data_IF_160119439570
#
_entry.id   IF_160119439570
#
_cell.length_a   1.000
_cell.length_b   1.000
_cell.length_c   1.000
_cell.angle_alpha   90.00
_cell.angle_beta   90.00
_cell.angle_gamma   90.00
#
_symmetry.space_group_name_H-M   'P 1'
#
loop_
_entity.id
_entity.type
_entity.pdbx_description
1 polymer ?
2 non-polymer ?
3 non-polymer ?
4 water ?
#
# COMPACT_ATOMS: atom_id res chain seq x y z
N UNK A 4 9.80 20.27 28.93
CA UNK A 4 9.59 21.04 27.72
C UNK A 4 9.73 20.17 26.47
N UNK A 5 10.84 19.41 26.43
CA UNK A 5 11.09 18.58 25.25
C UNK A 5 10.05 17.46 25.14
N UNK A 6 9.73 16.82 26.25
CA UNK A 6 8.76 15.72 26.21
C UNK A 6 7.41 16.20 25.70
N UNK A 7 6.93 17.33 26.22
CA UNK A 7 5.60 17.81 25.84
C UNK A 7 5.53 18.16 24.36
N UNK A 8 6.56 18.84 23.85
CA UNK A 8 6.53 19.18 22.43
C UNK A 8 6.59 17.93 21.56
N UNK A 9 7.43 16.96 21.94
CA UNK A 9 7.49 15.71 21.19
C UNK A 9 6.14 15.00 21.18
N UNK A 10 5.44 15.03 22.31
CA UNK A 10 4.12 14.41 22.37
C UNK A 10 3.16 15.10 21.42
N UNK A 11 3.22 16.43 21.35
CA UNK A 11 2.34 17.15 20.44
C UNK A 11 2.66 16.83 18.98
N UNK A 12 3.95 16.73 18.64
CA UNK A 12 4.34 16.38 17.28
C UNK A 12 3.81 15.01 16.91
N UNK A 13 3.97 14.05 17.82
CA UNK A 13 3.47 12.69 17.58
C UNK A 13 1.97 12.71 17.31
N UNK A 14 1.21 13.43 18.13
CA UNK A 14 -0.24 13.52 17.95
C UNK A 14 -0.59 14.19 16.62
N UNK A 15 0.13 15.25 16.25
CA UNK A 15 -0.14 15.89 14.95
C UNK A 15 0.12 14.94 13.79
N UNK A 16 1.17 14.13 13.88
CA UNK A 16 1.50 13.18 12.82
C UNK A 16 0.41 12.12 12.72
N UNK A 17 0.01 11.56 13.86
CA UNK A 17 -1.06 10.57 13.86
C UNK A 17 -2.35 11.15 13.28
N UNK A 18 -2.67 12.40 13.58
CA UNK A 18 -3.88 13.01 13.02
C UNK A 18 -3.73 13.22 11.51
N UNK A 19 -2.55 13.64 11.05
CA UNK A 19 -2.35 13.87 9.63
C UNK A 19 -2.45 12.58 8.82
N UNK A 20 -2.05 11.44 9.41
CA UNK A 20 -2.09 10.14 8.76
C UNK A 20 -3.39 9.40 9.03
N UNK A 21 -4.31 10.02 9.77
CA UNK A 21 -5.59 9.40 10.14
C UNK A 21 -5.38 8.05 10.80
N UNK A 22 -4.45 7.99 11.76
CA UNK A 22 -4.11 6.70 12.37
C UNK A 22 -5.34 6.11 13.03
N UNK A 23 -5.60 4.83 12.74
CA UNK A 23 -6.69 4.12 13.39
C UNK A 23 -6.31 3.74 14.80
N UNK A 24 -7.15 4.05 15.79
CA UNK A 24 -6.82 3.69 17.16
C UNK A 24 -6.66 2.20 17.29
N UNK A 25 -5.86 1.74 18.27
CA UNK A 25 -5.64 0.30 18.43
C UNK A 25 -6.97 -0.45 18.54
N UNK A 26 -7.03 -1.62 17.91
CA UNK A 26 -8.23 -2.44 17.98
C UNK A 26 -8.41 -2.95 19.42
N UNK A 27 -9.54 -2.62 20.03
CA UNK A 27 -9.82 -3.06 21.40
C UNK A 27 -10.69 -4.30 21.44
N UNK A 28 -11.30 -4.67 20.32
CA UNK A 28 -12.28 -5.74 20.31
C UNK A 28 -12.40 -6.30 18.90
N UNK A 29 -13.04 -7.45 18.81
CA UNK A 29 -13.35 -8.00 17.50
C UNK A 29 -14.37 -7.13 16.76
N UNK A 30 -15.24 -6.43 17.49
CA UNK A 30 -16.14 -5.49 16.84
C UNK A 30 -15.34 -4.42 16.08
N UNK A 31 -14.24 -3.96 16.67
CA UNK A 31 -13.39 -2.98 16.00
C UNK A 31 -12.85 -3.54 14.69
N UNK A 32 -12.36 -4.78 14.72
CA UNK A 32 -11.78 -5.40 13.54
C UNK A 32 -12.84 -5.54 12.45
N UNK A 33 -13.99 -6.11 12.81
CA UNK A 33 -15.04 -6.35 11.82
C UNK A 33 -15.57 -5.04 11.27
N UNK A 34 -15.66 -4.01 12.12
CA UNK A 34 -16.16 -2.73 11.66
C UNK A 34 -15.20 -2.09 10.66
N UNK A 35 -13.89 -2.29 10.84
CA UNK A 35 -12.93 -1.75 9.89
C UNK A 35 -13.00 -2.47 8.57
N UNK A 36 -13.18 -3.79 8.59
CA UNK A 36 -13.33 -4.53 7.34
C UNK A 36 -14.55 -4.04 6.59
N UNK A 37 -15.68 -3.95 7.30
CA UNK A 37 -16.92 -3.49 6.66
C UNK A 37 -16.78 -2.07 6.11
N UNK A 38 -16.16 -1.18 6.87
CA UNK A 38 -15.98 0.21 6.43
C UNK A 38 -15.10 0.29 5.20
N UNK A 39 -14.03 -0.52 5.16
CA UNK A 39 -13.10 -0.41 4.05
C UNK A 39 -13.65 -1.09 2.80
N UNK A 40 -14.41 -2.18 2.93
CA UNK A 40 -15.14 -2.71 1.78
C UNK A 40 -16.14 -1.68 1.26
N UNK A 41 -16.92 -1.06 2.15
CA UNK A 41 -17.92 -0.07 1.71
C UNK A 41 -17.23 1.11 1.02
N UNK A 42 -16.07 1.52 1.54
CA UNK A 42 -15.28 2.58 0.89
C UNK A 42 -14.90 2.19 -0.54
N UNK A 43 -14.38 0.97 -0.74
CA UNK A 43 -14.01 0.54 -2.09
C UNK A 43 -15.23 0.60 -3.00
N UNK A 44 -16.37 0.08 -2.51
CA UNK A 44 -17.58 0.08 -3.33
C UNK A 44 -18.04 1.51 -3.64
N UNK A 45 -17.97 2.40 -2.66
CA UNK A 45 -18.35 3.79 -2.89
C UNK A 45 -17.47 4.44 -3.95
N UNK A 46 -16.16 4.13 -3.96
CA UNK A 46 -15.29 4.70 -4.98
C UNK A 46 -15.72 4.24 -6.37
N UNK A 47 -16.06 2.96 -6.52
CA UNK A 47 -16.56 2.47 -7.80
C UNK A 47 -17.84 3.20 -8.20
N UNK A 48 -18.81 3.25 -7.28
CA UNK A 48 -20.08 3.89 -7.62
C UNK A 48 -19.88 5.35 -7.99
N UNK A 49 -19.06 6.07 -7.22
CA UNK A 49 -18.89 7.50 -7.48
C UNK A 49 -18.18 7.76 -8.81
N UNK A 50 -17.33 6.85 -9.23
CA UNK A 50 -16.60 6.98 -10.49
C UNK A 50 -17.38 6.45 -11.69
N UNK A 51 -18.47 5.74 -11.45
CA UNK A 51 -19.18 5.07 -12.52
C UNK A 51 -18.49 3.86 -13.10
N UNK A 52 -17.44 3.37 -12.45
CA UNK A 52 -16.64 2.29 -13.00
C UNK A 52 -16.95 0.98 -12.27
N UNK A 53 -16.48 -0.13 -12.85
CA UNK A 53 -16.85 -1.44 -12.36
C UNK A 53 -15.67 -2.35 -12.03
N UNK A 54 -14.45 -2.01 -12.41
CA UNK A 54 -13.37 -2.95 -12.16
C UNK A 54 -12.33 -2.33 -11.24
N UNK A 55 -11.64 -3.22 -10.52
CA UNK A 55 -10.58 -2.88 -9.60
C UNK A 55 -9.30 -3.59 -10.07
N UNK A 56 -8.16 -2.90 -9.96
CA UNK A 56 -6.87 -3.42 -10.41
C UNK A 56 -5.88 -3.28 -9.26
N UNK A 57 -5.15 -4.37 -8.95
CA UNK A 57 -4.13 -4.34 -7.89
C UNK A 57 -2.99 -5.30 -8.20
N UNK A 58 -1.75 -4.82 -8.13
CA UNK A 58 -0.60 -5.71 -8.21
C UNK A 58 -0.46 -6.54 -6.93
N UNK A 59 -0.31 -7.85 -7.08
CA UNK A 59 -0.19 -8.76 -5.95
C UNK A 59 1.25 -9.23 -5.88
N UNK A 60 1.97 -8.75 -4.86
CA UNK A 60 3.42 -8.92 -4.76
C UNK A 60 3.84 -10.15 -3.97
N UNK A 61 2.95 -10.70 -3.16
CA UNK A 61 3.29 -11.70 -2.18
C UNK A 61 3.37 -11.15 -0.76
N UNK A 62 3.43 -9.83 -0.60
CA UNK A 62 3.48 -9.25 0.74
C UNK A 62 2.11 -9.08 1.34
N UNK A 63 2.07 -8.86 2.66
CA UNK A 63 0.79 -8.87 3.38
C UNK A 63 -0.06 -7.65 3.00
N UNK A 64 0.54 -6.55 2.58
CA UNK A 64 -0.25 -5.35 2.30
C UNK A 64 -1.13 -5.56 1.07
N UNK A 65 -0.52 -6.01 -0.04
CA UNK A 65 -1.35 -6.24 -1.22
C UNK A 65 -2.25 -7.45 -1.03
N UNK A 66 -1.85 -8.41 -0.20
CA UNK A 66 -2.77 -9.51 0.12
C UNK A 66 -4.03 -8.99 0.79
N UNK A 67 -3.87 -8.12 1.79
CA UNK A 67 -5.01 -7.59 2.54
C UNK A 67 -5.89 -6.72 1.67
N UNK A 68 -5.28 -5.82 0.90
CA UNK A 68 -6.05 -4.98 -0.01
C UNK A 68 -6.75 -5.82 -1.06
N UNK A 69 -6.09 -6.89 -1.52
CA UNK A 69 -6.69 -7.75 -2.53
C UNK A 69 -7.89 -8.51 -2.00
N UNK A 70 -7.79 -8.99 -0.75
CA UNK A 70 -8.93 -9.65 -0.12
C UNK A 70 -10.11 -8.70 0.04
N UNK A 71 -9.86 -7.46 0.48
CA UNK A 71 -10.92 -6.47 0.55
C UNK A 71 -11.54 -6.22 -0.81
N UNK A 72 -10.72 -6.08 -1.85
CA UNK A 72 -11.23 -5.79 -3.20
C UNK A 72 -12.10 -6.93 -3.72
N UNK A 73 -11.65 -8.17 -3.53
CA UNK A 73 -12.40 -9.32 -4.03
C UNK A 73 -13.72 -9.47 -3.30
N UNK A 74 -13.73 -9.28 -1.97
CA UNK A 74 -14.99 -9.29 -1.24
C UNK A 74 -15.90 -8.16 -1.72
N UNK A 75 -15.31 -6.99 -1.97
CA UNK A 75 -16.09 -5.83 -2.40
C UNK A 75 -16.85 -6.13 -3.68
N UNK A 76 -16.17 -6.70 -4.69
CA UNK A 76 -16.85 -6.91 -5.97
C UNK A 76 -17.82 -8.09 -5.92
N UNK A 77 -17.52 -9.12 -5.12
CA UNK A 77 -18.47 -10.21 -4.94
C UNK A 77 -19.77 -9.68 -4.36
N UNK A 78 -19.68 -8.81 -3.36
CA UNK A 78 -20.87 -8.22 -2.77
C UNK A 78 -21.62 -7.37 -3.79
N UNK A 79 -20.89 -6.55 -4.55
CA UNK A 79 -21.52 -5.72 -5.57
C UNK A 79 -22.25 -6.57 -6.60
N UNK A 80 -21.64 -7.67 -7.05
CA UNK A 80 -22.35 -8.51 -8.01
C UNK A 80 -23.60 -9.11 -7.41
N UNK A 81 -23.53 -9.58 -6.18
CA UNK A 81 -24.70 -10.16 -5.53
C UNK A 81 -25.82 -9.12 -5.40
N UNK A 82 -25.47 -7.92 -4.92
CA UNK A 82 -26.49 -6.92 -4.65
C UNK A 82 -27.05 -6.29 -5.91
N UNK A 83 -26.18 -5.94 -6.87
CA UNK A 83 -26.60 -5.24 -8.07
C UNK A 83 -27.01 -6.16 -9.20
N UNK A 84 -26.59 -7.42 -9.18
CA UNK A 84 -26.75 -8.31 -10.31
C UNK A 84 -25.87 -8.00 -11.50
N UNK A 85 -25.01 -6.99 -11.40
CA UNK A 85 -24.21 -6.50 -12.51
C UNK A 85 -22.92 -7.31 -12.54
N UNK A 86 -22.83 -8.24 -13.50
CA UNK A 86 -21.69 -9.13 -13.56
C UNK A 86 -20.43 -8.45 -14.07
N UNK A 87 -20.51 -7.18 -14.48
CA UNK A 87 -19.32 -6.47 -14.93
C UNK A 87 -18.38 -6.09 -13.78
N UNK A 88 -18.86 -6.09 -12.53
CA UNK A 88 -17.97 -5.79 -11.41
C UNK A 88 -16.94 -6.91 -11.32
N UNK A 89 -15.66 -6.55 -11.34
CA UNK A 89 -14.60 -7.53 -11.42
C UNK A 89 -13.37 -6.98 -10.72
N UNK A 90 -12.64 -7.87 -10.06
CA UNK A 90 -11.33 -7.56 -9.51
C UNK A 90 -10.26 -8.28 -10.32
N UNK A 91 -9.29 -7.52 -10.83
CA UNK A 91 -8.18 -8.02 -11.61
C UNK A 91 -6.92 -7.95 -10.76
N UNK A 92 -6.43 -9.11 -10.35
CA UNK A 92 -5.14 -9.19 -9.67
C UNK A 92 -4.04 -9.24 -10.70
N UNK A 93 -2.99 -8.46 -10.50
CA UNK A 93 -1.89 -8.38 -11.47
C UNK A 93 -0.64 -8.99 -10.87
N UNK A 94 -0.12 -10.02 -11.55
CA UNK A 94 1.13 -10.66 -11.20
C UNK A 94 2.24 -9.86 -11.87
N UNK A 95 3.21 -9.40 -11.10
CA UNK A 95 4.30 -8.56 -11.59
C UNK A 95 5.60 -9.26 -11.25
N UNK A 96 5.98 -10.30 -11.99
CA UNK A 96 7.12 -11.13 -11.59
C UNK A 96 8.42 -10.35 -11.58
N UNK A 97 9.20 -10.56 -10.52
CA UNK A 97 10.61 -10.17 -10.50
C UNK A 97 11.42 -11.44 -10.23
N UNK A 98 12.47 -11.33 -9.42
CA UNK A 98 13.39 -12.46 -9.26
C UNK A 98 13.77 -12.69 -7.80
N UNK A 99 12.84 -12.46 -6.87
CA UNK A 99 13.00 -12.87 -5.48
C UNK A 99 12.17 -14.14 -5.32
N UNK A 100 12.85 -15.29 -5.32
CA UNK A 100 12.14 -16.57 -5.33
C UNK A 100 11.17 -16.71 -4.17
N UNK A 101 11.56 -16.24 -2.99
CA UNK A 101 10.65 -16.26 -1.84
C UNK A 101 9.41 -15.41 -2.11
N UNK A 102 9.59 -14.25 -2.73
CA UNK A 102 8.44 -13.40 -3.05
C UNK A 102 7.52 -14.08 -4.07
N UNK A 103 8.11 -14.81 -5.03
CA UNK A 103 7.30 -15.40 -6.09
C UNK A 103 6.49 -16.58 -5.58
N UNK A 104 7.09 -17.44 -4.74
CA UNK A 104 6.30 -18.43 -4.03
C UNK A 104 5.22 -17.77 -3.20
N UNK A 105 5.57 -16.66 -2.52
CA UNK A 105 4.57 -15.97 -1.71
C UNK A 105 3.52 -15.30 -2.58
N UNK A 106 3.91 -14.78 -3.76
CA UNK A 106 2.94 -14.22 -4.69
C UNK A 106 1.93 -15.27 -5.13
N UNK A 107 2.40 -16.47 -5.46
CA UNK A 107 1.49 -17.55 -5.83
C UNK A 107 0.56 -17.92 -4.70
N UNK A 108 1.11 -18.02 -3.48
CA UNK A 108 0.30 -18.32 -2.30
C UNK A 108 -0.71 -17.22 -2.03
N UNK A 109 -0.32 -15.96 -2.24
CA UNK A 109 -1.25 -14.84 -2.06
C UNK A 109 -2.40 -14.92 -3.06
N UNK A 110 -2.08 -15.20 -4.32
CA UNK A 110 -3.12 -15.34 -5.32
C UNK A 110 -4.05 -16.48 -4.97
N UNK A 111 -3.50 -17.60 -4.48
CA UNK A 111 -4.36 -18.71 -4.11
C UNK A 111 -5.27 -18.33 -2.95
N UNK A 112 -4.83 -17.40 -2.10
CA UNK A 112 -5.65 -16.95 -0.99
C UNK A 112 -6.78 -16.04 -1.45
N UNK A 113 -6.48 -15.12 -2.38
CA UNK A 113 -7.46 -14.13 -2.79
C UNK A 113 -8.53 -14.74 -3.69
N UNK A 114 -8.13 -15.66 -4.56
CA UNK A 114 -9.03 -16.24 -5.57
C UNK A 114 -9.72 -15.13 -6.35
N UNK A 115 -8.90 -14.24 -6.92
CA UNK A 115 -9.41 -13.09 -7.65
C UNK A 115 -10.21 -13.52 -8.86
N UNK A 116 -11.19 -12.70 -9.24
CA UNK A 116 -11.98 -12.96 -10.44
C UNK A 116 -11.07 -13.26 -11.62
N UNK A 117 -10.04 -12.43 -11.80
CA UNK A 117 -9.15 -12.50 -12.94
C UNK A 117 -7.72 -12.27 -12.48
N UNK A 118 -6.78 -12.95 -13.13
CA UNK A 118 -5.35 -12.75 -12.91
C UNK A 118 -4.70 -12.43 -14.24
N UNK A 119 -3.89 -11.36 -14.26
CA UNK A 119 -3.09 -11.00 -15.42
C UNK A 119 -1.64 -10.92 -14.99
N UNK A 120 -0.75 -11.39 -15.86
CA UNK A 120 0.68 -11.35 -15.60
C UNK A 120 1.34 -10.31 -16.51
N UNK A 121 2.12 -9.41 -15.92
CA UNK A 121 2.81 -8.39 -16.68
C UNK A 121 4.29 -8.47 -16.34
N UNK A 122 5.09 -8.88 -17.32
CA UNK A 122 6.54 -8.81 -17.19
C UNK A 122 7.00 -7.40 -17.55
N UNK A 123 7.41 -6.62 -16.54
CA UNK A 123 7.85 -5.25 -16.80
C UNK A 123 9.33 -5.19 -17.14
N UNK A 124 10.06 -6.30 -17.05
CA UNK A 124 11.47 -6.34 -17.35
C UNK A 124 11.86 -5.68 -18.65
N UNK A 125 11.20 -6.06 -19.76
CA UNK A 125 11.60 -5.46 -21.05
C UNK A 125 11.39 -3.95 -21.11
N UNK A 126 10.31 -3.44 -20.50
CA UNK A 126 10.07 -2.00 -20.48
C UNK A 126 11.09 -1.27 -19.61
N UNK A 127 11.45 -1.84 -18.46
CA UNK A 127 12.46 -1.25 -17.58
C UNK A 127 13.81 -1.19 -18.27
N UNK A 128 14.23 -2.32 -18.85
CA UNK A 128 15.52 -2.37 -19.53
C UNK A 128 15.55 -1.42 -20.71
N UNK A 129 14.45 -1.35 -21.48
CA UNK A 129 14.41 -0.53 -22.68
C UNK A 129 14.43 0.96 -22.34
N UNK A 130 13.88 1.34 -21.17
CA UNK A 130 13.99 2.71 -20.72
C UNK A 130 15.40 3.01 -20.23
N UNK A 131 15.95 2.11 -19.39
CA UNK A 131 17.25 2.37 -18.77
C UNK A 131 18.32 2.53 -19.85
N UNK A 132 18.24 1.73 -20.91
CA UNK A 132 19.20 1.80 -22.00
C UNK A 132 19.19 3.14 -22.73
N UNK A 133 18.10 3.90 -22.60
CA UNK A 133 17.96 5.19 -23.25
C UNK A 133 18.27 6.37 -22.34
N UNK A 134 18.71 6.13 -21.10
CA UNK A 134 18.98 7.19 -20.14
C UNK A 134 20.49 7.40 -20.03
N UNK A 135 21.02 8.39 -20.73
CA UNK A 135 22.45 8.70 -20.56
C UNK A 135 22.78 9.04 -19.12
N UNK A 136 21.81 9.56 -18.35
CA UNK A 136 22.08 9.90 -16.96
C UNK A 136 22.44 8.69 -16.10
N UNK A 137 22.15 7.46 -16.56
CA UNK A 137 22.54 6.27 -15.84
C UNK A 137 23.98 5.88 -16.09
N UNK A 138 24.60 6.41 -17.13
CA UNK A 138 25.98 6.05 -17.46
C UNK A 138 26.93 6.61 -16.42
N UNK A 139 27.79 5.74 -15.89
CA UNK A 139 28.77 6.16 -14.91
C UNK A 139 28.25 6.41 -13.51
N UNK A 140 26.99 6.08 -13.23
CA UNK A 140 26.45 6.26 -11.89
C UNK A 140 27.12 5.33 -10.90
N UNK A 141 27.37 5.82 -9.70
CA UNK A 141 27.81 4.95 -8.62
C UNK A 141 26.84 3.78 -8.48
N UNK A 142 27.33 2.56 -8.23
CA UNK A 142 26.43 1.39 -8.26
C UNK A 142 25.30 1.44 -7.27
N UNK A 143 25.54 1.93 -6.04
CA UNK A 143 24.45 1.99 -5.07
C UNK A 143 23.36 2.97 -5.51
N UNK A 144 23.77 4.12 -6.04
CA UNK A 144 22.78 5.08 -6.55
C UNK A 144 22.08 4.53 -7.77
N UNK A 145 22.82 3.87 -8.67
CA UNK A 145 22.19 3.27 -9.84
C UNK A 145 21.12 2.25 -9.45
N UNK A 146 21.42 1.39 -8.48
CA UNK A 146 20.45 0.39 -8.05
C UNK A 146 19.17 1.05 -7.52
N UNK A 147 19.30 2.16 -6.77
CA UNK A 147 18.09 2.84 -6.30
C UNK A 147 17.33 3.47 -7.46
N UNK A 148 18.02 4.12 -8.40
CA UNK A 148 17.33 4.71 -9.55
C UNK A 148 16.56 3.64 -10.31
N UNK A 149 17.22 2.50 -10.55
CA UNK A 149 16.56 1.43 -11.32
C UNK A 149 15.42 0.84 -10.51
N UNK A 150 15.60 0.69 -9.19
CA UNK A 150 14.50 0.20 -8.37
C UNK A 150 13.28 1.11 -8.41
N UNK A 151 13.50 2.41 -8.46
CA UNK A 151 12.37 3.33 -8.55
C UNK A 151 11.77 3.34 -9.96
N UNK A 152 12.56 3.17 -11.02
CA UNK A 152 12.00 2.94 -12.34
C UNK A 152 11.06 1.74 -12.31
N UNK A 153 11.50 0.63 -11.72
CA UNK A 153 10.65 -0.58 -11.65
C UNK A 153 9.34 -0.28 -10.94
N UNK A 154 9.40 0.37 -9.77
CA UNK A 154 8.17 0.70 -9.05
C UNK A 154 7.24 1.57 -9.88
N UNK A 155 7.81 2.51 -10.64
CA UNK A 155 6.95 3.40 -11.44
C UNK A 155 6.38 2.68 -12.65
N UNK A 156 7.15 1.78 -13.27
CA UNK A 156 6.58 1.08 -14.41
C UNK A 156 5.54 0.05 -13.96
N UNK A 157 5.67 -0.50 -12.75
CA UNK A 157 4.57 -1.30 -12.21
C UNK A 157 3.30 -0.47 -12.10
N UNK A 158 3.42 0.79 -11.67
CA UNK A 158 2.28 1.70 -11.64
C UNK A 158 1.72 1.91 -13.04
N UNK A 159 2.59 2.15 -14.03
CA UNK A 159 2.13 2.38 -15.40
C UNK A 159 1.31 1.18 -15.89
N UNK A 160 1.79 -0.03 -15.62
CA UNK A 160 1.11 -1.24 -16.07
C UNK A 160 -0.28 -1.35 -15.46
N UNK A 161 -0.39 -1.12 -14.14
CA UNK A 161 -1.69 -1.20 -13.49
C UNK A 161 -2.64 -0.14 -14.03
N UNK A 162 -2.15 1.09 -14.25
CA UNK A 162 -3.02 2.13 -14.81
C UNK A 162 -3.43 1.82 -16.24
N UNK A 163 -2.58 1.13 -17.02
CA UNK A 163 -2.97 0.75 -18.36
C UNK A 163 -4.09 -0.29 -18.33
N UNK A 164 -4.00 -1.28 -17.43
CA UNK A 164 -5.06 -2.28 -17.31
C UNK A 164 -6.35 -1.62 -16.85
N UNK A 165 -6.26 -0.73 -15.87
CA UNK A 165 -7.44 -0.01 -15.42
C UNK A 165 -8.04 0.83 -16.54
N UNK A 166 -7.20 1.48 -17.34
CA UNK A 166 -7.73 2.27 -18.45
C UNK A 166 -8.42 1.40 -19.49
N UNK A 167 -7.82 0.25 -19.80
CA UNK A 167 -8.39 -0.64 -20.80
C UNK A 167 -9.73 -1.24 -20.35
N UNK A 168 -9.89 -1.46 -19.04
CA UNK A 168 -11.02 -2.19 -18.51
C UNK A 168 -11.99 -1.32 -17.74
N UNK A 169 -11.79 -0.01 -17.74
CA UNK A 169 -12.69 0.86 -17.00
C UNK A 169 -12.63 0.64 -15.51
N UNK A 170 -11.44 0.75 -14.94
CA UNK A 170 -11.23 0.38 -13.56
C UNK A 170 -10.54 1.48 -12.75
N UNK A 171 -10.46 1.20 -11.45
CA UNK A 171 -9.70 1.99 -10.49
C UNK A 171 -8.51 1.19 -10.00
N UNK A 172 -7.38 1.86 -9.79
CA UNK A 172 -6.15 1.25 -9.29
C UNK A 172 -6.14 1.36 -7.77
N UNK A 173 -6.04 0.22 -7.09
CA UNK A 173 -5.90 0.17 -5.64
C UNK A 173 -4.43 0.29 -5.28
N UNK A 174 -4.15 1.07 -4.23
CA UNK A 174 -2.81 1.11 -3.66
C UNK A 174 -2.80 0.56 -2.25
N UNK A 175 -1.62 0.19 -1.76
CA UNK A 175 -1.53 -0.51 -0.49
C UNK A 175 -1.01 0.36 0.64
N UNK A 176 -0.88 1.67 0.44
CA UNK A 176 -0.32 2.49 1.51
C UNK A 176 -1.13 2.38 2.80
N UNK A 177 -0.41 2.35 3.91
CA UNK A 177 -0.97 2.40 5.25
C UNK A 177 -0.09 3.32 6.09
N UNK A 178 -0.47 3.55 7.35
CA UNK A 178 0.16 4.62 8.11
C UNK A 178 1.62 4.31 8.44
N UNK A 179 1.95 3.03 8.61
CA UNK A 179 3.32 2.68 8.97
C UNK A 179 4.28 2.91 7.80
N UNK A 180 3.81 2.70 6.57
CA UNK A 180 4.65 3.07 5.43
C UNK A 180 4.59 4.57 5.17
N UNK A 181 3.42 5.18 5.32
CA UNK A 181 3.26 6.62 5.04
C UNK A 181 4.17 7.46 5.94
N UNK A 182 4.26 7.15 7.24
CA UNK A 182 4.99 8.02 8.15
C UNK A 182 6.48 8.08 7.81
N UNK A 183 7.02 7.02 7.22
CA UNK A 183 8.43 6.96 6.82
C UNK A 183 8.66 7.31 5.37
N UNK A 184 7.60 7.53 4.60
CA UNK A 184 7.81 7.69 3.17
C UNK A 184 8.33 6.45 2.49
N UNK A 185 7.95 5.25 2.97
CA UNK A 185 8.46 3.97 2.49
C UNK A 185 7.68 3.50 1.26
N UNK A 186 7.72 4.31 0.22
CA UNK A 186 7.12 4.02 -1.06
C UNK A 186 7.81 4.91 -2.07
N UNK A 187 7.64 4.56 -3.35
CA UNK A 187 8.19 5.37 -4.43
C UNK A 187 7.15 6.43 -4.81
N UNK A 188 7.56 7.69 -4.77
CA UNK A 188 6.74 8.81 -5.20
C UNK A 188 6.28 8.61 -6.63
N UNK A 189 4.96 8.62 -6.85
CA UNK A 189 4.38 8.35 -8.17
C UNK A 189 4.76 6.97 -8.70
N UNK A 190 5.10 6.05 -7.79
CA UNK A 190 5.25 4.63 -8.10
C UNK A 190 4.16 3.86 -7.37
N UNK A 191 4.55 3.03 -6.39
CA UNK A 191 3.51 2.37 -5.60
C UNK A 191 2.74 3.35 -4.71
N UNK A 192 3.24 4.59 -4.54
CA UNK A 192 2.45 5.63 -3.89
C UNK A 192 1.28 6.14 -4.72
N UNK A 193 1.30 5.88 -6.02
CA UNK A 193 0.27 6.37 -6.93
C UNK A 193 -0.84 5.34 -7.09
N UNK A 194 -2.08 5.76 -6.82
CA UNK A 194 -3.25 4.89 -6.96
C UNK A 194 -4.47 5.79 -6.95
N UNK A 195 -5.64 5.20 -7.22
CA UNK A 195 -6.89 5.95 -7.15
C UNK A 195 -7.53 5.87 -5.78
N UNK A 196 -7.37 4.76 -5.08
CA UNK A 196 -7.94 4.60 -3.75
C UNK A 196 -6.95 3.76 -2.94
N UNK A 197 -6.86 4.06 -1.65
CA UNK A 197 -5.91 3.47 -0.73
C UNK A 197 -6.69 2.92 0.46
N UNK A 198 -7.25 1.70 0.35
CA UNK A 198 -8.19 1.22 1.38
C UNK A 198 -7.53 0.79 2.69
N UNK A 199 -6.20 0.75 2.76
CA UNK A 199 -5.50 0.45 4.00
C UNK A 199 -5.02 1.70 4.70
N UNK A 200 -5.37 2.88 4.20
CA UNK A 200 -4.88 4.12 4.76
C UNK A 200 -5.21 4.21 6.25
N UNK A 201 -4.25 4.71 7.02
CA UNK A 201 -4.43 4.93 8.43
C UNK A 201 -4.12 3.73 9.31
N UNK A 202 -3.93 2.55 8.74
CA UNK A 202 -3.70 1.35 9.55
C UNK A 202 -2.23 1.26 9.93
N UNK A 203 -1.97 0.88 11.18
CA UNK A 203 -0.64 0.46 11.59
C UNK A 203 -0.32 -0.89 10.94
N UNK A 204 0.95 -1.24 10.88
CA UNK A 204 1.33 -2.51 10.24
C UNK A 204 0.66 -3.69 10.89
N UNK A 205 0.61 -3.72 12.24
CA UNK A 205 -0.01 -4.85 12.91
C UNK A 205 -1.51 -4.88 12.69
N UNK A 206 -2.10 -3.73 12.37
CA UNK A 206 -3.52 -3.70 12.04
C UNK A 206 -3.78 -4.27 10.66
N UNK A 207 -2.88 -4.00 9.70
CA UNK A 207 -2.98 -4.66 8.40
C UNK A 207 -2.95 -6.17 8.58
N UNK A 208 -2.01 -6.65 9.40
CA UNK A 208 -1.92 -8.09 9.62
C UNK A 208 -3.19 -8.63 10.30
N UNK A 209 -3.74 -7.89 11.26
CA UNK A 209 -4.96 -8.34 11.92
C UNK A 209 -6.11 -8.45 10.93
N UNK A 210 -6.21 -7.50 10.00
CA UNK A 210 -7.28 -7.61 9.01
C UNK A 210 -7.04 -8.80 8.10
N UNK A 211 -5.78 -9.01 7.68
CA UNK A 211 -5.49 -10.16 6.83
C UNK A 211 -5.91 -11.45 7.50
N UNK A 212 -5.60 -11.60 8.79
CA UNK A 212 -6.01 -12.81 9.50
C UNK A 212 -7.54 -12.95 9.51
N UNK A 213 -8.25 -11.85 9.80
CA UNK A 213 -9.71 -11.91 9.88
C UNK A 213 -10.34 -12.14 8.51
N UNK A 214 -9.63 -11.81 7.44
CA UNK A 214 -10.10 -12.04 6.07
C UNK A 214 -9.78 -13.43 5.55
N UNK A 215 -9.09 -14.27 6.33
CA UNK A 215 -8.86 -15.66 5.95
C UNK A 215 -7.49 -15.95 5.38
N UNK A 216 -6.53 -15.05 5.53
CA UNK A 216 -5.19 -15.30 5.00
C UNK A 216 -4.49 -16.36 5.86
N UNK A 217 -3.74 -17.26 5.24
CA UNK A 217 -2.98 -18.24 6.03
C UNK A 217 -1.87 -17.55 6.83
N UNK A 218 -1.56 -18.16 7.98
CA UNK A 218 -0.65 -17.55 8.95
C UNK A 218 0.71 -17.20 8.36
N UNK A 219 1.25 -18.06 7.49
CA UNK A 219 2.56 -17.78 6.91
C UNK A 219 2.56 -16.49 6.09
N UNK A 220 1.41 -16.13 5.52
CA UNK A 220 1.37 -14.88 4.77
C UNK A 220 1.00 -13.71 5.66
N UNK A 221 0.18 -13.95 6.69
CA UNK A 221 -0.16 -12.90 7.64
C UNK A 221 1.10 -12.32 8.26
N UNK A 222 2.04 -13.20 8.65
CA UNK A 222 3.26 -12.79 9.34
C UNK A 222 4.47 -12.74 8.43
N UNK A 223 4.28 -12.75 7.12
CA UNK A 223 5.41 -12.68 6.20
C UNK A 223 6.18 -11.38 6.40
N UNK A 224 7.51 -11.50 6.48
CA UNK A 224 8.37 -10.33 6.60
C UNK A 224 8.64 -9.75 5.22
N UNK A 242 14.84 2.64 8.03
CA UNK A 242 15.78 3.69 8.43
C UNK A 242 16.48 3.36 9.75
N UNK A 243 16.57 2.09 10.09
CA UNK A 243 17.05 1.68 11.39
C UNK A 243 15.98 1.61 12.46
N UNK A 244 14.72 1.52 12.07
CA UNK A 244 13.61 1.40 13.00
C UNK A 244 12.70 0.28 12.52
N UNK A 245 12.05 -0.38 13.48
CA UNK A 245 11.23 -1.54 13.16
C UNK A 245 9.77 -1.13 13.00
N UNK A 246 9.01 -2.01 12.34
CA UNK A 246 7.58 -1.76 12.25
C UNK A 246 6.94 -1.74 13.62
N UNK A 247 7.43 -2.56 14.57
CA UNK A 247 6.86 -2.49 15.91
C UNK A 247 7.09 -1.13 16.53
N UNK A 248 8.27 -0.53 16.33
CA UNK A 248 8.51 0.80 16.84
C UNK A 248 7.65 1.84 16.12
N UNK A 249 7.55 1.73 14.79
CA UNK A 249 6.72 2.66 14.03
C UNK A 249 5.29 2.61 14.52
N UNK A 250 4.75 1.40 14.72
CA UNK A 250 3.37 1.26 15.17
C UNK A 250 3.19 1.86 16.57
N UNK A 251 4.15 1.61 17.48
CA UNK A 251 4.04 2.22 18.80
C UNK A 251 4.02 3.74 18.70
N UNK A 252 4.86 4.30 17.86
CA UNK A 252 4.86 5.74 17.65
C UNK A 252 3.50 6.20 17.16
N UNK A 253 2.97 5.54 16.14
CA UNK A 253 1.70 5.97 15.58
C UNK A 253 0.57 5.95 16.61
N UNK A 254 0.62 5.00 17.55
CA UNK A 254 -0.43 4.82 18.54
C UNK A 254 -0.14 5.54 19.84
N UNK A 255 0.93 6.32 19.90
CA UNK A 255 1.26 7.07 21.10
C UNK A 255 1.71 6.20 22.27
N UNK A 256 2.25 5.01 21.99
CA UNK A 256 2.68 4.06 22.99
C UNK A 256 4.17 4.20 23.22
N UNK A 257 4.71 3.64 24.30
CA UNK A 257 6.13 3.87 24.59
C UNK A 257 7.04 3.26 23.54
N UNK A 258 8.14 3.95 23.26
CA UNK A 258 9.17 3.44 22.37
C UNK A 258 10.45 4.19 22.69
N UNK A 259 11.55 3.63 22.22
CA UNK A 259 12.84 4.30 22.39
C UNK A 259 12.83 5.72 21.88
N UNK A 260 13.38 6.63 22.68
CA UNK A 260 13.43 8.02 22.29
C UNK A 260 14.17 8.21 20.98
N UNK A 261 15.24 7.44 20.76
CA UNK A 261 16.00 7.59 19.52
C UNK A 261 15.19 7.13 18.31
N UNK A 262 14.36 6.09 18.47
CA UNK A 262 13.51 5.66 17.37
C UNK A 262 12.48 6.73 17.05
N UNK A 263 11.86 7.31 18.07
CA UNK A 263 10.91 8.39 17.82
C UNK A 263 11.57 9.55 17.09
N UNK A 264 12.81 9.86 17.45
CA UNK A 264 13.50 10.96 16.79
C UNK A 264 13.72 10.67 15.32
N UNK A 265 14.13 9.44 14.98
CA UNK A 265 14.31 9.06 13.59
C UNK A 265 12.99 9.10 12.84
N UNK A 266 11.90 8.61 13.46
CA UNK A 266 10.62 8.63 12.77
C UNK A 266 10.18 10.06 12.45
N UNK A 267 10.28 10.95 13.44
CA UNK A 267 9.89 12.35 13.22
C UNK A 267 10.77 13.00 12.15
N UNK A 268 12.08 12.73 12.17
CA UNK A 268 12.97 13.32 11.17
C UNK A 268 12.63 12.81 9.77
N UNK A 269 12.36 11.51 9.65
CA UNK A 269 12.03 10.93 8.36
C UNK A 269 10.69 11.45 7.85
N UNK A 270 9.71 11.56 8.76
CA UNK A 270 8.42 12.17 8.40
C UNK A 270 8.61 13.55 7.79
N UNK A 271 9.38 14.41 8.47
CA UNK A 271 9.60 15.76 7.97
C UNK A 271 10.27 15.75 6.59
N UNK A 272 11.29 14.92 6.42
CA UNK A 272 12.04 14.89 5.16
C UNK A 272 11.22 14.34 4.01
N UNK A 273 10.18 13.57 4.29
CA UNK A 273 9.36 12.95 3.25
C UNK A 273 7.99 13.60 3.10
N UNK A 274 7.76 14.76 3.72
CA UNK A 274 6.44 15.40 3.62
C UNK A 274 6.03 15.63 2.17
N UNK A 275 6.98 15.93 1.29
CA UNK A 275 6.67 16.18 -0.11
C UNK A 275 6.00 14.99 -0.78
N UNK A 276 6.18 13.79 -0.24
CA UNK A 276 5.60 12.60 -0.80
C UNK A 276 4.16 12.41 -0.39
N UNK A 277 3.70 13.14 0.63
CA UNK A 277 2.35 13.02 1.17
C UNK A 277 1.52 14.25 0.87
N UNK A 278 1.98 15.09 -0.07
CA UNK A 278 1.33 16.32 -0.48
C UNK A 278 1.21 16.35 -2.00
N UNK A 279 0.28 17.17 -2.49
CA UNK A 279 0.23 17.49 -3.91
C UNK A 279 1.51 18.20 -4.34
N UNK A 280 1.78 18.26 -5.65
CA UNK A 280 2.99 18.97 -6.12
C UNK A 280 3.04 20.40 -5.59
N UNK A 281 4.24 20.87 -5.27
CA UNK A 281 4.39 22.22 -4.72
C UNK A 281 4.01 23.27 -5.75
N UNK A 282 3.35 24.32 -5.27
CA UNK A 282 2.86 25.41 -6.10
C UNK A 282 3.18 26.74 -5.44
N UNK A 283 3.39 27.81 -6.22
CA UNK A 283 3.72 29.10 -5.61
C UNK A 283 2.57 29.68 -4.81
X LIG B 1 11.30 8.73 -4.38
X LIG B 1 11.36 8.90 -5.91
X LIG B 1 10.10 8.04 -3.75
X LIG B 1 11.55 10.19 -3.69
X LIG B 1 12.69 11.00 -4.01
X LIG B 1 12.29 11.96 -5.13
X LIG B 1 11.38 13.00 -4.63
X LIG B 1 13.50 12.78 -5.55
X LIG B 1 14.27 12.05 -6.54
X LIG B 1 12.88 14.05 -6.13
X LIG B 1 12.31 13.79 -7.41
X LIG B 1 11.76 14.30 -5.12
X LIG B 1 12.08 15.10 -3.94
X LIG B 1 13.05 14.85 -2.96
X LIG B 1 13.00 15.74 -2.01
X LIG B 1 11.98 16.63 -2.35
X LIG B 1 11.46 17.77 -1.75
X LIG B 1 11.91 18.24 -0.58
X LIG B 1 10.45 18.40 -2.38
X LIG B 1 9.96 17.90 -3.53
X LIG B 1 10.40 16.82 -4.18
X LIG B 1 11.41 16.21 -3.54
X LIG B 1 12.61 7.92 -3.97
X LIG B 1 13.44 7.29 -2.76
X LIG B 1 13.91 8.41 -1.82
X LIG B 1 14.43 6.31 -3.41
X LIG B 1 12.27 6.44 -1.92
X LIG B 1 11.89 5.22 -2.54
X LIG B 1 12.21 4.09 -1.57
X LIG B 1 13.67 3.90 -1.36
X LIG B 1 11.66 4.34 -0.17
X LIG B 1 11.17 3.10 0.42
X LIG B 1 12.88 4.78 0.68
X LIG B 1 12.78 4.46 2.07
X LIG B 1 13.99 3.93 0.00
X LIG B 1 15.36 4.52 0.14
X LIG B 1 15.96 5.16 -0.91
X LIG B 1 17.22 5.69 -0.78
X LIG B 1 17.83 6.39 -1.95
X LIG B 1 19.00 6.79 -1.86
X LIG B 1 17.09 6.57 -3.07
X LIG B 1 17.85 5.55 0.47
X LIG B 1 17.24 4.89 1.51
X LIG B 1 15.97 4.37 1.32
X LIG C 1 7.49 -0.10 -0.09
X LIG C 1 7.78 -0.71 1.10
X LIG C 1 7.33 -2.17 1.12
X LIG C 1 5.84 -2.19 0.87
X LIG C 1 5.58 -1.49 -0.46
X LIG C 1 6.14 -0.08 -0.34
X LIG C 1 5.27 -3.57 0.84
X LIG C 1 5.28 -4.13 2.19
X LIG C 1 4.67 -5.87 2.25
X LIG C 1 3.36 -5.84 1.77
X LIG C 1 5.63 -6.51 1.39
X LIG C 1 4.90 -6.21 3.64
#
# INVERSE_FOLDING_TARGET
MAHHHHHHMQQIQRDIAQALQVQPPFQSEADVQAQIARRIAFIQQCLKDSGLKTLVLGISGGVDSLTAGLLAQRAVEQLREQTGDQAYRFIAVRLPYQVQQDEADAQASLATIRADEEQTVNIGPSVKALAEQLEALEGLEPAKSDFVIGNIKARIRMVAQYAIAGARGGLVIGTDHAAEAVMGFFTKFGDGACDLAPLSGLAKHQVRALARALGAPENLVEKIPTADLEDLRPGHPDEASHGVTYAEIDAFLHGQPLREEAARVIVDTYHKTQHKRELPKAP
NAD PA O1A O2A O5B C5B C4B O4B C3B O3B C2B O2B C1B N9A C8A N7A C5A C6A N6A N1A C2A N3A C4A O3 PN O1N O2N O5D C5D C4D O4D C3D O3D C2D O2D C1D N1N C2N C3N C7N O7N N7N C4N C5N C6N
MES O1 C2 C3 N4 C5 C6 C7 C8 S O1S O2S O3S
#
